data_IF_274732880527
#
_entry.id   IF_274732880527
#
_cell.length_a   1.000
_cell.length_b   1.000
_cell.length_c   1.000
_cell.angle_alpha   90.00
_cell.angle_beta   90.00
_cell.angle_gamma   90.00
#
_symmetry.space_group_name_H-M   'P 1'
#
loop_
_entity.id
_entity.type
_entity.pdbx_description
1 polymer ?
#
# COMPACT_ATOMS: atom_id res chain seq x y z
N UNK A 1 2.99 3.06 20.73
CA UNK A 1 2.34 1.54 19.97
C UNK A 1 1.42 1.48 20.63
N UNK A 2 0.16 1.14 20.11
CA UNK A 2 -1.15 0.99 20.94
C UNK A 2 -1.04 -0.53 21.45
N UNK A 3 -1.74 -0.73 22.51
CA UNK A 3 -1.40 -1.55 23.25
C UNK A 3 -2.73 -2.37 23.14
N UNK A 4 -1.89 -4.05 22.51
CA UNK A 4 -2.85 -4.88 21.99
C UNK A 4 -4.58 -5.08 22.71
N UNK A 5 -5.20 -4.79 23.59
CA UNK A 5 -6.15 -4.48 24.28
C UNK A 5 -6.99 -3.28 23.41
N UNK A 6 -6.18 -2.37 23.48
CA UNK A 6 -7.24 -1.23 23.50
C UNK A 6 -7.70 -1.75 21.26
N UNK A 7 -6.25 -2.11 20.75
CA UNK A 7 -6.73 -2.68 19.09
C UNK A 7 -7.96 -3.50 19.31
N UNK A 8 -8.07 -4.38 20.17
CA UNK A 8 -8.94 -4.93 20.03
C UNK A 8 -10.25 -4.25 20.39
N UNK A 9 -10.32 -3.83 21.35
CA UNK A 9 -11.69 -2.88 21.86
C UNK A 9 -12.04 -1.77 21.27
N UNK A 10 -10.83 -1.39 20.16
CA UNK A 10 -11.70 -0.43 19.07
C UNK A 10 -11.67 -1.34 17.51
N UNK A 11 -11.50 -2.27 17.62
CA UNK A 11 -12.30 -3.13 16.19
C UNK A 11 -11.13 -2.68 15.72
N UNK A 12 -10.01 -2.11 15.32
CA UNK A 12 -9.31 -1.81 14.27
C UNK A 12 -8.61 -3.09 13.55
N UNK A 13 -8.45 -4.22 13.98
CA UNK A 13 -8.25 -5.37 12.70
C UNK A 13 -9.32 -5.51 11.59
N UNK A 14 -10.25 -5.47 12.71
CA UNK A 14 -11.31 -5.71 11.49
C UNK A 14 -12.24 -4.56 10.69
N UNK A 15 -11.44 -2.98 11.10
CA UNK A 15 -11.47 -2.07 10.57
C UNK A 15 -10.61 -2.11 9.13
N UNK A 16 -9.54 -2.47 9.47
CA UNK A 16 -8.50 -2.35 8.60
C UNK A 16 -8.67 -3.65 7.62
N UNK A 17 -9.17 -4.94 7.98
CA UNK A 17 -9.74 -5.55 6.80
C UNK A 17 -10.79 -4.96 6.04
N UNK A 18 -11.56 -4.21 6.39
CA UNK A 18 -12.78 -3.58 5.52
C UNK A 18 -11.94 -2.85 4.64
N UNK A 19 -10.78 -2.23 5.17
CA UNK A 19 -10.47 -1.23 4.39
C UNK A 19 -9.76 -2.03 3.48
N UNK A 20 -8.63 -2.87 3.57
CA UNK A 20 -8.00 -4.01 2.42
C UNK A 20 -8.71 -4.88 1.75
N UNK A 21 -10.28 -4.92 1.87
CA UNK A 21 -11.05 -5.32 0.94
C UNK A 21 -11.30 -4.20 -0.51
N UNK A 22 -11.62 -3.23 0.20
CA UNK A 22 -11.22 -1.88 -0.61
C UNK A 22 -10.29 -1.51 -1.32
N UNK A 23 -9.23 -2.31 -1.55
CA UNK A 23 -7.88 -1.83 -1.88
C UNK A 23 -8.14 -2.89 -3.18
N UNK A 24 -7.58 -1.36 -4.44
CA UNK A 24 -7.61 -1.88 -5.67
C UNK A 24 -5.93 -3.04 -6.24
N UNK A 25 -5.16 -2.73 -5.42
CA UNK A 25 -3.97 -3.63 -5.82
C UNK A 25 -3.19 -4.58 -4.08
N UNK A 26 -2.65 -5.30 -4.63
CA UNK A 26 -2.52 -6.49 -3.90
C UNK A 26 -1.61 -6.38 -2.79
N UNK A 27 -0.32 -4.72 -3.24
CA UNK A 27 0.28 -4.37 -2.29
C UNK A 27 -0.65 -3.74 -1.35
N UNK A 28 -1.82 -2.88 -1.82
CA UNK A 28 -2.41 -1.53 -1.10
C UNK A 28 -3.01 -2.70 -0.06
N UNK A 29 -3.56 -3.54 -0.24
CA UNK A 29 -4.40 -4.83 0.63
C UNK A 29 -3.21 -5.04 1.94
N UNK A 30 -1.98 -5.42 1.80
CA UNK A 30 -0.87 -6.09 2.47
C UNK A 30 -0.77 -4.81 3.33
N UNK A 31 -0.50 -3.62 2.96
CA UNK A 31 -0.72 -2.33 3.32
C UNK A 31 -1.39 -2.32 4.49
N UNK A 32 -2.53 -2.20 3.97
CA UNK A 32 -3.75 -2.00 5.06
C UNK A 32 -3.81 -2.66 5.91
N UNK A 33 -3.45 -4.23 5.94
CA UNK A 33 -3.39 -4.97 6.86
C UNK A 33 -1.97 -5.22 7.74
N UNK A 34 -1.34 -4.42 7.35
CA UNK A 34 -0.19 -4.18 8.15
C UNK A 34 0.10 -2.84 8.79
N UNK A 35 -1.04 -2.14 8.75
CA UNK A 35 -1.25 -0.56 9.53
C UNK A 35 -0.93 -0.75 11.06
N UNK A 36 -0.68 0.32 11.52
CA UNK A 36 -0.61 0.76 12.92
C UNK A 36 -0.82 2.24 13.34
N UNK A 37 -1.56 2.56 14.19
CA UNK A 37 -2.03 4.00 14.62
C UNK A 37 -0.22 4.77 14.73
N UNK A 38 -0.39 5.37 13.86
CA UNK A 38 0.61 6.87 13.77
C UNK A 38 0.81 7.21 15.51
N UNK A 39 2.38 6.94 16.04
CA UNK A 39 2.49 7.44 17.47
C UNK A 39 2.26 9.32 17.30
N UNK A 40 2.62 10.02 16.35
CA UNK A 40 3.39 11.18 16.45
C UNK A 40 2.11 12.25 15.67
N UNK A 41 1.32 13.38 15.83
CA UNK A 41 0.51 13.78 15.07
C UNK A 41 0.58 14.33 14.03
N UNK A 42 1.97 14.88 13.71
CA UNK A 42 2.84 15.28 12.66
C UNK A 42 2.39 14.27 11.43
N UNK A 43 2.91 12.90 11.88
CA UNK A 43 2.63 12.09 10.71
C UNK A 43 1.47 11.59 10.77
N UNK A 44 0.25 11.38 11.66
CA UNK A 44 -0.95 11.52 11.24
C UNK A 44 -1.84 12.42 10.45
N UNK A 45 -1.35 13.67 10.56
CA UNK A 45 -1.95 15.16 9.40
C UNK A 45 -1.38 14.82 8.40
N UNK A 46 -0.07 14.21 8.10
CA UNK A 46 0.39 13.97 6.96
C UNK A 46 -0.24 12.33 5.98
N UNK A 47 -0.45 11.99 6.86
CA UNK A 47 -1.54 10.96 6.27
C UNK A 47 -3.10 10.86 5.76
N UNK A 48 -3.19 12.13 6.76
CA UNK A 48 -4.68 12.47 6.34
C UNK A 48 -4.97 13.33 5.12
N UNK A 49 -3.90 14.34 4.93
CA UNK A 49 -3.52 15.08 3.62
C UNK A 49 -3.46 14.29 2.66
N UNK A 50 -2.68 13.43 2.69
CA UNK A 50 -2.75 12.62 1.57
C UNK A 50 -4.42 11.81 0.95
N UNK A 51 -4.47 11.31 2.18
CA UNK A 51 -6.37 10.58 1.63
C UNK A 51 -6.94 11.75 1.00
N UNK A 52 -7.01 13.06 2.06
CA UNK A 52 -7.97 14.09 1.09
C UNK A 52 -7.69 14.34 -0.35
N UNK A 53 -6.34 14.27 -0.13
CA UNK A 53 -5.98 14.52 -1.74
C UNK A 53 -6.50 13.78 -2.45
N UNK A 54 -6.65 12.08 -2.86
CA UNK A 54 -6.64 11.19 -3.28
C UNK A 54 -8.00 10.79 -3.57
N UNK A 55 -8.90 11.71 -2.24
CA UNK A 55 -10.53 11.66 -2.14
C UNK A 55 -10.89 12.96 -3.18
N UNK A 56 -10.39 13.75 -3.16
CA UNK A 56 -11.12 15.30 -4.00
C UNK A 56 -10.24 14.72 -5.71
N UNK A 57 -9.07 14.17 -5.63
CA UNK A 57 -8.54 14.20 -7.24
C UNK A 57 -9.69 12.83 -7.67
N UNK A 58 -10.46 12.09 -6.86
CA UNK A 58 -11.73 11.25 -7.50
C UNK A 58 -13.05 11.76 -7.46
N UNK A 59 -13.17 12.82 -6.40
CA UNK A 59 -14.54 13.37 -6.87
C UNK A 59 -14.66 14.14 -7.67
N UNK A 60 -13.03 14.79 -8.41
CA UNK A 60 -13.41 15.57 -9.28
C UNK A 60 -13.17 14.74 -10.90
N UNK A 61 -12.93 13.67 -10.99
CA UNK A 61 -13.05 12.84 -12.14
C UNK A 61 -11.53 12.48 -12.11
N UNK A 62 -10.35 12.60 -11.64
CA UNK A 62 -9.25 12.46 -11.93
C UNK A 62 -8.62 11.68 -10.86
N UNK A 63 -8.90 10.08 -10.63
CA UNK A 63 -8.76 9.37 -9.62
C UNK A 63 -7.08 8.98 -10.00
N UNK A 64 -6.13 8.72 -8.81
CA UNK A 64 -4.68 8.56 -8.87
C UNK A 64 -5.20 7.01 -10.05
N UNK A 65 -4.01 7.16 -10.74
CA UNK A 65 -3.48 5.75 -11.79
C UNK A 65 -3.07 4.82 -11.31
N UNK A 66 -3.77 4.46 -10.02
CA UNK A 66 -3.77 2.97 -9.61
C UNK A 66 -3.84 1.89 -10.69
N UNK A 67 -2.90 1.73 -11.07
CA UNK A 67 -3.26 0.18 -12.28
C UNK A 67 -2.36 -1.08 -11.35
N UNK A 68 -3.42 -2.23 -12.03
CA UNK A 68 -3.23 -3.42 -11.18
C UNK A 68 -1.14 -4.05 -11.91
N UNK A 69 -0.74 -3.68 -11.16
CA UNK A 69 0.67 -3.72 -10.97
C UNK A 69 1.31 -4.70 -10.16
N UNK A 70 2.40 -5.54 -10.66
CA UNK A 70 2.59 -6.80 -10.09
C UNK A 70 3.23 -6.39 -9.35
N UNK A 71 3.01 -7.63 -8.03
CA UNK A 71 3.42 -7.45 -6.52
C UNK A 71 4.99 -7.86 -6.79
N UNK A 72 5.89 -6.67 -6.75
CA UNK A 72 7.42 -7.58 -6.45
C UNK A 72 7.85 -7.85 -5.38
N UNK A 73 7.24 -7.65 -4.26
CA UNK A 73 7.60 -8.13 -2.72
C UNK A 73 8.47 -9.00 -2.67
N UNK A 74 8.09 -10.15 -2.79
CA UNK A 74 9.00 -11.07 -2.40
C UNK A 74 10.40 -11.69 -3.50
N UNK A 75 10.45 -11.13 -4.87
CA UNK A 75 11.34 -11.06 -5.40
C UNK A 75 12.39 -10.04 -4.88
N UNK A 76 11.86 -8.62 -4.66
CA UNK A 76 12.58 -7.82 -4.10
C UNK A 76 13.36 -8.18 -2.76
N UNK A 77 12.66 -8.54 -1.69
CA UNK A 77 13.13 -9.65 -0.71
C UNK A 77 13.65 -10.47 -0.64
N UNK A 78 13.95 -11.43 -1.93
CA UNK A 78 14.61 -12.34 -2.16
C UNK A 78 16.41 -11.65 -2.79
N UNK A 79 15.96 -10.90 -3.77
CA UNK A 79 16.85 -9.57 -4.50
C UNK A 79 17.78 -8.72 -3.35
N UNK A 80 17.54 -8.62 -2.02
CA UNK A 80 17.85 -7.60 -0.67
C UNK A 80 18.62 -8.61 0.23
N UNK A 81 18.56 -10.24 -0.06
CA UNK A 81 19.17 -11.30 0.52
C UNK A 81 20.40 -11.74 -0.17
N UNK A 82 20.70 -10.84 -1.24
CA UNK A 82 21.81 -11.70 -2.31
C UNK A 82 21.30 -12.27 -3.11
N UNK A 83 20.31 -13.14 -3.20
CA UNK A 83 19.54 -13.93 -4.50
C UNK A 83 19.35 -13.07 -5.87
N UNK A 84 18.89 -14.04 -6.69
CA UNK A 84 18.95 -13.49 -8.19
C UNK A 84 17.76 -13.83 -8.55
N UNK A 85 17.10 -12.82 -9.46
CA UNK A 85 16.00 -12.79 -10.25
C UNK A 85 15.87 -13.79 -11.49
N UNK A 86 14.95 -14.63 -11.70
CA UNK A 86 14.66 -15.42 -12.96
C UNK A 86 13.75 -14.71 -13.62
N UNK A 87 14.16 -15.06 -15.05
CA UNK A 87 13.93 -14.18 -16.05
C UNK A 87 12.22 -13.72 -16.05
N UNK A 88 11.46 -14.26 -15.98
CA UNK A 88 10.05 -13.76 -15.67
C UNK A 88 9.97 -12.54 -14.31
N UNK A 89 10.26 -12.39 -13.40
CA UNK A 89 10.83 -11.55 -12.37
C UNK A 89 11.45 -10.60 -13.10
N UNK A 90 12.17 -10.54 -13.76
CA UNK A 90 12.94 -9.87 -14.22
C UNK A 90 11.94 -8.82 -15.36
N UNK A 91 11.18 -9.48 -15.75
CA UNK A 91 9.94 -8.66 -16.89
C UNK A 91 8.79 -8.36 -16.03
N UNK A 92 8.64 -8.75 -15.18
CA UNK A 92 7.52 -8.31 -14.11
C UNK A 92 8.59 -7.04 -13.73
N UNK A 93 9.49 -6.43 -12.81
CA UNK A 93 10.35 -5.51 -12.85
C UNK A 93 10.31 -4.60 -14.07
N UNK A 94 10.18 -4.87 -15.32
CA UNK A 94 10.58 -3.88 -16.27
C UNK A 94 8.89 -2.92 -16.92
N UNK A 95 8.03 -4.19 -16.87
CA UNK A 95 6.59 -4.00 -16.70
C UNK A 95 6.09 -2.56 -15.71
N UNK A 96 6.55 -3.08 -14.10
CA UNK A 96 6.25 -1.96 -13.18
C UNK A 96 7.07 -0.65 -13.37
N UNK A 97 8.66 -0.88 -13.93
CA UNK A 97 9.00 0.48 -14.20
C UNK A 97 8.22 0.94 -15.22
N UNK A 98 8.15 0.21 -16.25
CA UNK A 98 7.31 1.42 -17.81
C UNK A 98 6.43 1.92 -17.48
N UNK A 99 5.47 1.70 -16.50
CA UNK A 99 3.67 1.86 -15.84
C UNK A 99 4.20 3.25 -15.00
N UNK A 100 5.26 3.19 -14.02
CA UNK A 100 6.01 4.27 -13.43
C UNK A 100 6.12 5.50 -14.03
N UNK A 101 6.70 5.14 -15.69
CA UNK A 101 7.48 6.20 -16.36
C UNK A 101 6.16 6.74 -17.49
N UNK A 102 4.76 6.28 -17.60
CA UNK A 102 3.92 6.19 -18.05
C UNK A 102 3.19 7.37 -17.04
N UNK A 103 3.26 7.20 -16.24
CA UNK A 103 2.34 8.47 -15.17
C UNK A 103 3.06 9.86 -14.91
#
# INVERSE_FOLDING_TARGET
MLPEKARVDLELPRLWAGIAASCRTPMGRRRALGWDVPAEHDETMARLARGREALDLTNRGEPLPISSTNDLGDSLGRLSAFGVLAGPELLAVTEVLAQARAV
#
